data_IF_585241658704
#
_entry.id   IF_585241658704
#
_cell.length_a   1.000
_cell.length_b   1.000
_cell.length_c   1.000
_cell.angle_alpha   90.00
_cell.angle_beta   90.00
_cell.angle_gamma   90.00
#
_symmetry.space_group_name_H-M   'P 1'
#
loop_
_entity.id
_entity.type
_entity.pdbx_description
1 polymer ?
#
# COMPACT_ATOMS: atom_id res chain seq x y z
N UNK A 1 -11.62 11.54 -16.07
CA UNK A 1 -11.18 10.55 -17.26
C UNK A 1 -9.29 10.26 -17.02
N UNK A 2 -9.49 8.92 -16.88
CA UNK A 2 -7.82 8.49 -17.20
C UNK A 2 -7.29 7.94 -18.55
N UNK A 3 -7.86 9.05 -19.77
CA UNK A 3 -7.12 8.47 -20.62
C UNK A 3 -5.52 8.28 -21.32
N UNK A 4 -5.03 9.37 -21.03
CA UNK A 4 -3.82 9.49 -21.65
C UNK A 4 -3.08 9.74 -20.50
N UNK A 5 -3.76 9.99 -19.19
CA UNK A 5 -2.69 10.59 -17.91
C UNK A 5 -2.99 9.19 -17.23
N UNK A 6 -1.80 8.96 -16.75
CA UNK A 6 -2.00 7.47 -15.52
C UNK A 6 -2.22 8.42 -13.79
N UNK A 7 -3.54 8.50 -13.75
CA UNK A 7 -3.36 9.27 -11.62
C UNK A 7 -3.58 7.62 -11.20
N UNK A 8 -2.47 7.74 -10.44
CA UNK A 8 -2.44 6.71 -9.12
C UNK A 8 -2.61 7.13 -8.00
N UNK A 9 -3.71 7.98 -7.64
CA UNK A 9 -4.17 8.61 -5.99
C UNK A 9 -3.00 7.43 -4.82
N UNK A 10 -2.91 8.72 -3.95
CA UNK A 10 -1.99 7.93 -2.55
C UNK A 10 -3.45 8.06 -1.79
N UNK A 11 -3.80 6.97 -0.60
CA UNK A 11 -4.37 7.10 0.62
C UNK A 11 -2.77 6.84 1.74
N UNK A 12 -3.08 7.51 2.44
CA UNK A 12 -1.91 7.09 3.75
C UNK A 12 -2.85 6.52 4.73
N UNK A 13 -3.13 5.38 5.50
CA UNK A 13 -3.69 4.95 6.43
C UNK A 13 -2.62 5.07 8.26
N UNK A 14 -3.60 5.41 9.19
CA UNK A 14 -2.57 5.42 10.05
C UNK A 14 -4.00 5.97 11.42
N UNK A 15 -3.90 4.89 12.58
CA UNK A 15 -5.01 4.65 13.47
C UNK A 15 -5.97 4.36 13.06
N UNK A 16 -6.65 3.91 11.80
CA UNK A 16 -7.76 3.47 11.65
C UNK A 16 -8.39 4.30 10.27
N UNK A 17 -7.41 5.84 9.73
CA UNK A 17 -8.26 6.60 9.42
C UNK A 17 -7.19 7.21 7.99
N UNK A 18 -7.68 7.82 7.72
CA UNK A 18 -7.74 8.25 6.50
C UNK A 18 -6.19 9.34 7.03
N UNK A 19 -4.81 9.50 6.23
CA UNK A 19 -4.51 10.53 7.26
C UNK A 19 -3.65 11.11 5.80
N UNK A 20 -3.40 12.61 5.70
CA UNK A 20 -2.23 13.17 5.01
C UNK A 20 -0.83 14.04 5.45
N UNK A 21 0.36 13.19 5.68
CA UNK A 21 1.29 13.62 6.13
C UNK A 21 1.67 15.52 5.34
N UNK A 22 1.88 16.27 6.06
CA UNK A 22 2.81 17.50 5.56
C UNK A 22 4.13 17.49 5.36
N UNK A 23 5.00 17.99 6.15
CA UNK A 23 6.25 17.95 6.35
C UNK A 23 6.76 16.51 6.72
N UNK A 24 7.35 15.34 7.07
CA UNK A 24 7.73 14.57 7.42
C UNK A 24 6.77 13.73 7.92
N UNK A 25 6.57 13.61 9.23
CA UNK A 25 5.71 12.50 9.87
C UNK A 25 4.31 13.58 10.31
N UNK A 26 4.36 14.82 10.38
CA UNK A 26 3.24 15.61 10.59
C UNK A 26 1.80 15.57 9.86
N UNK A 27 0.86 14.91 11.00
CA UNK A 27 -0.49 15.05 10.39
C UNK A 27 -1.12 16.23 10.13
N UNK A 28 -1.40 16.53 8.54
CA UNK A 28 -1.84 17.89 8.08
C UNK A 28 -3.30 17.52 7.85
N UNK A 29 -4.32 16.32 7.45
CA UNK A 29 -5.35 16.10 7.24
C UNK A 29 -5.70 14.63 7.73
N UNK A 30 -6.64 14.66 8.91
CA UNK A 30 -6.80 13.15 9.33
C UNK A 30 -8.39 13.19 9.30
N UNK A 31 -8.74 11.59 8.45
CA UNK A 31 -10.22 11.39 8.00
C UNK A 31 -10.77 10.27 8.59
N UNK A 32 -11.71 9.83 9.38
CA UNK A 32 -12.28 8.46 10.13
C UNK A 32 -13.22 8.31 8.50
N UNK A 33 -13.72 9.36 7.36
CA UNK A 33 -14.82 8.79 6.40
C UNK A 33 -13.87 8.62 5.33
N UNK A 34 -13.22 6.83 5.55
CA UNK A 34 -12.47 6.28 4.63
C UNK A 34 -13.23 6.09 3.42
N UNK A 35 -14.85 6.24 3.04
CA UNK A 35 -15.78 5.60 2.50
C UNK A 35 -15.67 7.12 1.06
N UNK A 36 -15.91 8.38 1.89
CA UNK A 36 -15.36 9.34 1.10
C UNK A 36 -14.57 9.37 0.18
N UNK A 37 -13.18 8.52 0.17
CA UNK A 37 -11.98 8.91 -0.58
C UNK A 37 -12.42 7.65 -1.71
N UNK A 38 -13.10 6.13 -1.05
CA UNK A 38 -13.38 5.22 -2.13
C UNK A 38 -14.34 6.08 -3.33
N UNK A 39 -15.28 6.87 -2.81
CA UNK A 39 -16.22 7.32 -3.93
C UNK A 39 -15.49 8.06 -4.60
N UNK A 40 -14.65 9.12 -4.40
CA UNK A 40 -13.85 9.87 -4.56
C UNK A 40 -13.15 9.34 -5.91
N UNK A 41 -12.32 7.92 -5.18
CA UNK A 41 -11.18 7.83 -6.58
C UNK A 41 -11.76 7.00 -7.14
N UNK A 42 -12.69 6.08 -7.50
CA UNK A 42 -13.62 5.02 -7.71
C UNK A 42 -13.52 5.18 -9.23
N UNK A 43 -13.44 5.76 -10.60
CA UNK A 43 -12.82 5.97 -11.38
C UNK A 43 -11.83 5.80 -11.98
N UNK A 44 -10.91 5.76 -10.98
CA UNK A 44 -9.17 5.61 -11.33
C UNK A 44 -8.81 4.22 -11.49
N UNK A 45 -8.07 3.93 -12.40
CA UNK A 45 -7.76 2.53 -12.60
C UNK A 45 -7.18 1.62 -11.61
N UNK A 46 -6.34 2.61 -10.48
CA UNK A 46 -5.15 1.88 -9.57
C UNK A 46 -5.23 2.86 -8.50
N UNK A 47 -5.11 2.59 -6.56
CA UNK A 47 -4.84 3.53 -6.07
C UNK A 47 -3.78 2.91 -5.49
N UNK A 48 -3.05 3.63 -4.06
CA UNK A 48 -2.33 2.91 -4.09
C UNK A 48 -2.28 3.81 -2.38
N UNK A 49 -2.09 2.24 -1.16
CA UNK A 49 -2.67 2.39 -0.01
C UNK A 49 -1.29 1.84 1.05
N UNK A 50 -0.87 3.19 1.98
CA UNK A 50 -0.21 2.87 2.66
C UNK A 50 -0.30 2.66 3.72
N UNK A 51 0.02 1.72 4.26
CA UNK A 51 0.05 1.52 5.67
C UNK A 51 0.31 2.21 6.64
N UNK A 52 0.42 3.40 7.43
CA UNK A 52 2.03 4.30 8.17
C UNK A 52 2.27 3.38 9.13
N UNK A 53 0.95 2.76 9.69
CA UNK A 53 1.11 1.78 11.43
C UNK A 53 2.15 0.56 10.83
N UNK A 54 2.05 -0.12 9.95
CA UNK A 54 2.89 -1.14 9.58
C UNK A 54 4.06 -0.96 9.55
N UNK A 55 4.48 0.32 8.67
CA UNK A 55 5.25 0.88 8.39
C UNK A 55 6.60 1.27 9.30
N UNK A 56 5.97 2.09 10.37
CA UNK A 56 6.50 2.16 11.49
C UNK A 56 6.56 1.08 12.62
N UNK A 57 6.22 -0.20 12.11
CA UNK A 57 5.82 -1.39 13.03
C UNK A 57 5.09 -1.22 14.88
N UNK A 58 4.20 -0.45 14.06
CA UNK A 58 3.40 0.15 15.66
C UNK A 58 1.39 -0.60 15.45
N UNK A 59 1.98 -1.41 14.63
CA UNK A 59 0.24 -2.06 14.50
C UNK A 59 0.09 -2.09 12.69
N UNK A 60 -1.35 -2.25 12.67
CA UNK A 60 -1.73 -2.38 10.97
C UNK A 60 -3.29 -2.11 11.15
N UNK A 61 -3.64 -1.45 10.12
CA UNK A 61 -5.00 -1.08 9.22
C UNK A 61 -5.77 -2.42 8.21
N UNK A 62 -5.02 -3.44 8.62
CA UNK A 62 -5.41 -4.81 7.66
C UNK A 62 -7.15 -4.90 7.34
N UNK A 63 -7.85 -4.36 8.32
CA UNK A 63 -9.29 -4.34 8.37
C UNK A 63 -10.10 -3.48 7.20
N UNK A 64 -9.27 -1.74 7.94
CA UNK A 64 -9.08 -1.17 6.06
C UNK A 64 -8.72 -1.09 4.81
N UNK A 65 -7.02 -1.77 4.07
CA UNK A 65 -6.85 -2.52 3.64
C UNK A 65 -7.66 -3.19 2.77
N UNK A 66 -8.59 -4.32 3.85
CA UNK A 66 -9.77 -5.13 3.24
C UNK A 66 -11.26 -4.38 2.34
N UNK A 67 -11.24 -3.71 3.32
CA UNK A 67 -12.65 -2.43 2.97
C UNK A 67 -12.57 -1.89 1.93
N UNK A 68 -11.13 -1.29 1.53
CA UNK A 68 -11.47 -0.26 0.40
C UNK A 68 -10.84 -1.25 -0.63
N UNK A 69 -9.65 -2.30 -0.40
CA UNK A 69 -9.07 -2.70 -1.74
C UNK A 69 -10.39 -4.07 -2.41
N UNK A 70 -11.77 -3.95 -1.78
CA UNK A 70 -13.41 -4.49 -1.90
C UNK A 70 -13.96 -3.85 -3.26
N UNK A 71 -13.38 -2.31 -2.93
CA UNK A 71 -14.11 -1.22 -3.64
C UNK A 71 -13.67 -1.08 -4.83
N UNK A 72 -11.93 -0.76 -4.71
CA UNK A 72 -11.38 -0.17 -5.17
C UNK A 72 -9.88 -1.00 -5.55
N UNK A 73 -9.65 -1.15 -6.70
CA UNK A 73 -8.14 -1.74 -6.90
C UNK A 73 -7.17 -0.72 -6.49
N UNK A 74 -7.04 -1.58 -5.81
CA UNK A 74 -5.61 -1.56 -4.77
C UNK A 74 -3.81 -2.01 -4.82
N UNK A 75 -3.26 -0.90 -4.66
CA UNK A 75 -1.40 -1.26 -4.59
C UNK A 75 -1.32 -0.87 -3.26
N UNK A 76 -0.94 -2.06 -2.73
CA UNK A 76 -0.62 -1.67 -0.84
C UNK A 76 0.54 -2.02 -0.91
N UNK A 77 1.07 -0.55 0.38
CA UNK A 77 2.64 -1.04 0.98
C UNK A 77 2.76 -0.59 2.16
N UNK A 78 3.62 -0.95 2.67
CA UNK A 78 3.94 -0.60 4.16
C UNK A 78 4.31 -1.92 5.32
N UNK A 79 5.55 -2.13 5.26
CA UNK A 79 5.76 -2.87 6.58
C UNK A 79 5.50 -4.34 5.84
N UNK A 80 5.70 -4.46 4.77
CA UNK A 80 5.42 -6.10 3.76
C UNK A 80 7.10 -6.36 4.09
N UNK A 81 7.93 -7.03 5.33
CA UNK A 81 9.37 -8.02 4.83
C UNK A 81 9.53 -9.53 4.80
N UNK A 82 7.96 -9.94 4.80
CA UNK A 82 8.10 -11.37 4.37
C UNK A 82 7.05 -11.97 3.38
N UNK A 83 7.62 -13.27 3.00
CA UNK A 83 6.36 -13.53 1.96
C UNK A 83 5.22 -14.24 2.46
N UNK A 84 4.94 -14.27 4.00
CA UNK A 84 3.72 -14.51 4.61
C UNK A 84 3.33 -13.15 4.55
N UNK A 85 3.55 -12.23 5.08
CA UNK A 85 2.80 -10.86 4.90
C UNK A 85 2.64 -10.50 3.29
N UNK A 86 3.44 -10.48 2.78
CA UNK A 86 2.61 -9.92 1.01
C UNK A 86 1.71 -11.54 0.73
N UNK A 87 1.28 -12.60 0.98
CA UNK A 87 0.61 -13.33 1.04
C UNK A 87 -0.65 -12.66 1.37
N UNK A 88 -0.21 -12.55 3.25
CA UNK A 88 -2.09 -11.65 3.51
C UNK A 88 -2.39 -10.61 2.97
N UNK A 89 -1.68 -9.45 2.73
CA UNK A 89 -1.89 -8.25 2.06
C UNK A 89 -2.76 -8.52 0.13
N UNK A 90 -2.28 -10.03 -0.46
CA UNK A 90 -2.63 -10.15 -1.58
C UNK A 90 -4.51 -10.79 -1.24
N UNK A 91 -4.04 -11.48 0.15
CA UNK A 91 -5.44 -12.42 0.16
C UNK A 91 -6.67 -11.31 0.88
N UNK A 92 -6.02 -10.03 1.47
CA UNK A 92 -6.81 -8.94 1.63
C UNK A 92 -7.36 -8.53 0.86
N UNK A 93 -7.07 -8.46 -0.35
CA UNK A 93 -7.77 -7.99 -1.84
C UNK A 93 -6.91 -7.00 -2.31
N UNK A 94 -5.36 -6.50 -2.15
CA UNK A 94 -5.08 -6.18 -2.89
C UNK A 94 -4.78 -6.59 -4.49
N UNK A 95 -4.84 -6.00 -5.60
CA UNK A 95 -3.94 -6.47 -6.55
C UNK A 95 -2.73 -6.45 -6.47
N UNK A 96 -1.75 -5.78 -6.31
CA UNK A 96 -0.27 -5.55 -6.03
C UNK A 96 -0.16 -5.41 -4.57
N UNK A 97 0.96 -5.89 -4.51
CA UNK A 97 2.09 -5.00 -3.22
C UNK A 97 3.25 -4.03 -3.41
N UNK A 98 3.53 -3.50 -2.15
CA UNK A 98 4.71 -2.65 -2.62
C UNK A 98 5.25 -3.00 -2.09
N UNK A 99 6.98 -3.26 -2.26
CA UNK A 99 7.87 -3.72 -1.53
C UNK A 99 9.12 -2.04 -1.97
N UNK A 100 9.49 -1.85 -0.27
CA UNK A 100 10.04 -0.68 -0.53
C UNK A 100 11.79 -0.67 0.61
N UNK A 101 11.39 -0.67 1.68
CA UNK A 101 12.04 -0.73 2.63
C UNK A 101 13.47 -2.24 2.48
N UNK A 102 12.63 -3.18 2.20
CA UNK A 102 12.89 -4.60 2.17
C UNK A 102 13.74 -4.84 1.52
N UNK A 103 14.01 -3.97 0.48
CA UNK A 103 14.88 -4.54 -1.31
C UNK A 103 16.14 -3.76 -0.73
N UNK A 104 16.32 -3.03 0.44
CA UNK A 104 17.37 -2.84 0.85
C UNK A 104 18.21 -3.40 2.64
N UNK A 105 19.34 -4.22 2.03
CA UNK A 105 20.07 -4.55 3.10
C UNK A 105 21.40 -3.88 3.73
N UNK A 106 21.79 -3.31 4.85
CA UNK A 106 22.42 -2.41 4.97
C UNK A 106 23.09 -1.53 4.59
N UNK A 107 21.58 -0.45 4.01
CA UNK A 107 21.89 0.37 3.14
C UNK A 107 21.96 -0.24 1.12
N UNK A 108 22.29 -1.05 1.56
CA UNK A 108 22.52 -1.57 0.05
C UNK A 108 21.22 -2.39 -1.06
N UNK A 109 20.63 -2.29 -2.19
CA UNK A 109 20.24 -3.54 -2.53
C UNK A 109 20.36 -4.61 -2.59
N UNK A 110 19.35 -4.89 -2.04
CA UNK A 110 19.20 -6.59 -2.16
C UNK A 110 17.89 -7.32 -2.53
N UNK A 111 17.93 -7.89 -3.70
CA UNK A 111 16.91 -8.09 -4.56
C UNK A 111 16.51 -9.64 -3.96
N UNK A 112 17.22 -10.33 -2.95
CA UNK A 112 16.81 -11.85 -3.19
C UNK A 112 15.11 -11.85 -2.68
N UNK A 113 14.96 -11.24 -1.38
CA UNK A 113 13.70 -10.96 -0.75
C UNK A 113 12.73 -10.89 -2.12
N UNK A 114 13.16 -9.54 -3.30
CA UNK A 114 12.15 -9.82 -3.57
C UNK A 114 11.95 -10.85 -4.70
N UNK A 115 12.66 -11.22 -5.36
CA UNK A 115 12.85 -12.90 -6.36
C UNK A 115 11.61 -13.98 -5.24
N UNK A 116 11.65 -13.94 -3.81
CA UNK A 116 11.23 -14.84 -3.34
C UNK A 116 9.52 -14.23 -3.31
N UNK A 117 9.38 -12.76 -3.04
CA UNK A 117 8.08 -12.92 -3.21
C UNK A 117 7.66 -12.64 -5.02
N UNK A 118 8.39 -12.50 -6.06
CA UNK A 118 7.89 -12.90 -6.89
C UNK A 118 7.48 -14.25 -7.24
N UNK A 119 8.68 -14.74 -7.24
CA UNK A 119 8.58 -16.61 -6.94
C UNK A 119 6.78 -17.04 -6.17
N UNK A 120 6.43 -16.48 -5.11
CA UNK A 120 5.35 -16.49 -4.67
C UNK A 120 3.81 -16.21 -4.89
N UNK A 121 4.10 -14.98 -5.32
CA UNK A 121 2.83 -14.19 -5.99
C UNK A 121 2.41 -13.82 -7.55
N UNK A 122 3.96 -13.82 -7.85
CA UNK A 122 4.17 -13.34 -9.47
C UNK A 122 4.28 -12.24 -9.43
N UNK A 123 5.24 -12.06 -10.48
CA UNK A 123 5.24 -10.53 -10.83
C UNK A 123 4.63 -9.24 -11.10
N UNK A 124 3.49 -10.02 -11.97
CA UNK A 124 2.86 -9.12 -12.11
C UNK A 124 1.63 -8.62 -11.00
N UNK A 125 1.81 -9.33 -9.58
CA UNK A 125 1.53 -8.63 -8.18
C UNK A 125 2.46 -8.08 -7.32
N UNK A 126 3.74 -7.65 -7.71
CA UNK A 126 4.79 -6.83 -6.97
C UNK A 126 5.38 -5.62 -8.05
N UNK A 127 5.41 -4.63 -7.20
CA UNK A 127 5.95 -3.63 -7.26
C UNK A 127 7.01 -2.98 -6.39
N UNK A 128 8.12 -2.48 -6.93
CA UNK A 128 9.68 -1.53 -6.46
C UNK A 128 9.30 -0.44 -6.31
N UNK A 129 9.41 0.15 -5.11
CA UNK A 129 9.87 1.34 -4.97
C UNK A 129 11.03 1.80 -3.93
N UNK A 130 12.13 2.52 -5.11
CA UNK A 130 13.24 2.87 -4.97
C UNK A 130 13.26 4.17 -4.95
#
# INVERSE_FOLDING_TARGET
MCGRLMLIPRIDLKGGKVVKLAQGDRVAIESSDVFRWVRRFRNCSMVQLIDLDAVMATGNNDDLVRRVSAKLACRVGGGIRSVERAKQVIEAGAKQIILSSALFKEGRPDLSFAAKVCDALGRDQVVAAV
#
